data_IF_620889980311
#
_entry.id   IF_620889980311
#
_cell.length_a   1.000
_cell.length_b   1.000
_cell.length_c   1.000
_cell.angle_alpha   90.00
_cell.angle_beta   90.00
_cell.angle_gamma   90.00
#
_symmetry.space_group_name_H-M   'P 1'
#
loop_
_entity.id
_entity.type
_entity.pdbx_description
1 polymer ?
#
# COMPACT_ATOMS: atom_id res chain seq x y z
N UNK A 1 17.07 -0.14 1.08
CA UNK A 1 16.27 -1.55 1.48
C UNK A 1 15.19 -1.37 0.36
N UNK A 2 14.82 -0.60 0.55
CA UNK A 2 12.99 -0.27 -0.22
C UNK A 2 13.18 -1.10 -1.75
N UNK A 3 13.88 -0.80 -2.68
CA UNK A 3 14.13 -1.33 -4.25
C UNK A 3 14.71 -2.68 -4.28
N UNK A 4 15.39 -3.21 -3.62
CA UNK A 4 15.61 -5.07 -3.42
C UNK A 4 14.34 -5.04 -2.79
N UNK A 5 13.45 -5.17 -2.14
CA UNK A 5 12.42 -5.90 -1.52
C UNK A 5 11.58 -5.53 -3.14
N UNK A 6 11.36 -4.33 -3.44
CA UNK A 6 10.34 -4.09 -4.75
C UNK A 6 10.57 -4.85 -5.69
N UNK A 7 12.26 -4.57 -6.19
CA UNK A 7 12.62 -5.97 -7.44
C UNK A 7 12.31 -7.00 -7.36
N UNK A 8 12.36 -7.81 -5.83
CA UNK A 8 12.43 -9.45 -5.83
C UNK A 8 10.88 -9.26 -5.90
N UNK A 9 9.85 -8.48 -4.95
CA UNK A 9 8.46 -8.40 -5.08
C UNK A 9 7.95 -8.37 -6.11
N UNK A 10 8.01 -7.31 -6.87
CA UNK A 10 7.28 -7.17 -8.29
C UNK A 10 7.95 -7.58 -9.65
N UNK A 11 9.22 -7.09 -9.71
CA UNK A 11 9.69 -7.79 -10.78
C UNK A 11 10.41 -9.02 -10.76
N UNK A 12 11.33 -9.87 -9.43
CA UNK A 12 10.95 -10.70 -10.45
C UNK A 12 9.96 -12.00 -9.87
N UNK A 13 9.08 -12.02 -9.07
CA UNK A 13 7.80 -12.46 -8.94
C UNK A 13 6.55 -12.25 -9.60
N UNK A 14 5.73 -12.69 -9.74
CA UNK A 14 4.49 -12.41 -10.65
C UNK A 14 3.43 -11.96 -9.88
N UNK A 15 3.59 -11.12 -8.94
CA UNK A 15 2.87 -9.81 -8.22
C UNK A 15 2.53 -8.81 -9.25
N UNK A 16 4.32 -8.30 -10.00
CA UNK A 16 3.61 -7.02 -10.84
C UNK A 16 3.55 -5.97 -9.73
N UNK A 17 3.38 -4.66 -10.92
CA UNK A 17 3.23 -3.37 -10.14
C UNK A 17 1.57 -3.38 -10.09
N UNK A 18 0.95 -2.98 -9.32
CA UNK A 18 -0.67 -2.07 -9.00
C UNK A 18 -1.62 -3.51 -8.96
N UNK A 19 -0.69 -5.14 -8.78
CA UNK A 19 -1.50 -6.19 -7.91
C UNK A 19 -1.53 -6.37 -6.05
N UNK A 20 -2.37 -6.45 -5.45
CA UNK A 20 -2.67 -6.54 -4.04
C UNK A 20 -2.04 -7.88 -4.00
N UNK A 21 -1.23 -8.44 -2.64
CA UNK A 21 -1.55 -9.16 -2.40
C UNK A 21 -1.63 -8.99 -1.01
N UNK A 22 -2.62 -9.99 -0.55
CA UNK A 22 -3.38 -10.14 0.54
C UNK A 22 -2.98 -11.08 1.58
N UNK A 23 -2.21 -11.15 3.21
CA UNK A 23 -1.74 -11.86 3.71
C UNK A 23 -2.82 -11.89 5.20
N UNK A 24 -2.88 -13.27 5.80
CA UNK A 24 -3.33 -13.51 6.82
C UNK A 24 -2.61 -12.89 7.68
N UNK A 25 -3.12 -13.53 9.48
CA UNK A 25 -2.19 -13.36 10.46
C UNK A 25 -0.78 -13.69 10.26
N UNK A 26 -0.01 -12.77 10.93
CA UNK A 26 1.82 -13.34 10.76
C UNK A 26 2.01 -14.44 11.52
N UNK A 27 2.85 -15.28 11.45
CA UNK A 27 3.55 -16.56 11.88
C UNK A 27 4.90 -16.30 11.77
N UNK A 28 5.61 -17.35 12.64
CA UNK A 28 7.44 -17.33 12.45
C UNK A 28 7.14 -17.84 11.16
N UNK A 29 7.12 -18.27 10.41
CA UNK A 29 7.55 -18.57 8.71
C UNK A 29 7.28 -17.41 7.98
N UNK A 30 6.57 -16.74 7.97
CA UNK A 30 6.72 -15.70 7.37
C UNK A 30 7.86 -14.54 7.44
N UNK A 31 7.93 -14.39 5.82
CA UNK A 31 9.37 -13.83 5.53
C UNK A 31 9.09 -12.61 5.02
N UNK A 32 8.02 -12.06 4.33
CA UNK A 32 7.82 -11.33 3.30
C UNK A 32 7.78 -9.97 3.62
N UNK A 33 7.29 -9.25 5.16
CA UNK A 33 7.38 -8.37 5.90
C UNK A 33 8.34 -8.54 6.74
N UNK A 34 9.71 -7.82 7.14
CA UNK A 34 10.41 -7.42 8.15
C UNK A 34 9.40 -7.51 9.68
N UNK A 35 9.54 -8.14 10.38
CA UNK A 35 9.39 -7.80 11.84
C UNK A 35 7.63 -7.38 11.86
N UNK A 36 6.55 -8.11 11.67
CA UNK A 36 5.10 -8.12 10.97
C UNK A 36 4.64 -8.12 12.19
N UNK A 37 3.35 -7.40 12.58
CA UNK A 37 2.61 -7.30 13.69
C UNK A 37 1.90 -8.95 13.74
N UNK A 38 1.08 -8.71 14.63
CA UNK A 38 -0.03 -9.81 14.69
C UNK A 38 -1.47 -9.35 15.09
N UNK A 39 -1.60 -7.86 15.12
CA UNK A 39 -2.78 -7.45 15.31
C UNK A 39 -3.54 -7.38 14.07
N UNK A 40 -2.72 -6.88 13.21
CA UNK A 40 -3.25 -6.75 11.99
C UNK A 40 -3.01 -7.71 10.70
N UNK A 41 -4.31 -8.06 9.44
CA UNK A 41 -3.72 -8.72 8.20
C UNK A 41 -3.19 -8.13 7.32
N UNK A 42 -2.21 -8.32 7.03
CA UNK A 42 -1.45 -7.12 5.88
C UNK A 42 -1.92 -7.50 4.43
N UNK A 43 -2.42 -6.26 4.17
CA UNK A 43 -2.50 -6.22 2.41
C UNK A 43 -1.40 -5.36 1.65
N UNK A 44 -0.68 -5.48 0.58
CA UNK A 44 0.21 -4.58 0.47
C UNK A 44 0.28 -4.86 -1.24
N UNK A 45 0.75 -3.38 -2.38
CA UNK A 45 1.01 -3.57 -3.70
C UNK A 45 2.40 -2.48 -4.09
N UNK A 46 3.31 -2.71 -4.83
CA UNK A 46 4.11 -1.96 -5.23
C UNK A 46 3.57 -1.05 -6.24
N UNK A 47 3.57 0.09 -6.85
CA UNK A 47 2.94 1.23 -7.56
C UNK A 47 4.15 1.68 -8.50
N UNK A 48 4.00 1.84 -10.17
CA UNK A 48 5.08 2.47 -10.95
C UNK A 48 4.59 4.12 -10.95
N UNK A 49 4.42 5.06 -10.57
CA UNK A 49 4.31 6.79 -11.16
C UNK A 49 5.01 6.96 -11.94
N UNK A 50 6.08 6.14 -12.57
CA UNK A 50 6.99 6.72 -13.65
C UNK A 50 5.77 6.25 -14.72
N UNK A 51 5.12 5.34 -15.17
CA UNK A 51 4.34 5.15 -15.97
C UNK A 51 2.76 5.73 -16.02
N UNK A 52 2.12 5.51 -14.89
CA UNK A 52 0.60 6.42 -15.05
C UNK A 52 0.54 6.49 -12.83
N UNK A 53 -0.63 7.27 -12.99
CA UNK A 53 -0.95 7.50 -11.04
C UNK A 53 -1.56 6.18 -11.07
N UNK A 54 -1.98 6.18 -10.02
CA UNK A 54 -2.98 4.97 -9.25
C UNK A 54 -3.75 5.48 -8.36
N UNK A 55 -4.82 5.36 -8.65
CA UNK A 55 -6.02 5.10 -7.28
C UNK A 55 -6.29 4.12 -6.48
N UNK A 56 -6.37 4.89 -5.28
CA UNK A 56 -6.50 3.91 -4.06
C UNK A 56 -7.89 4.01 -3.85
N UNK A 57 -8.48 3.14 -3.69
CA UNK A 57 -10.14 2.31 -2.70
C UNK A 57 -10.03 2.32 -2.10
N UNK A 58 -10.10 2.72 -0.60
CA UNK A 58 -10.34 1.96 0.20
C UNK A 58 -12.25 2.50 0.79
N UNK A 59 -12.66 0.70 0.49
CA UNK A 59 -14.19 0.39 1.31
C UNK A 59 -14.51 1.02 2.75
N UNK A 60 -15.60 1.49 2.67
CA UNK A 60 -16.11 1.69 4.45
C UNK A 60 -16.35 0.54 4.75
N UNK A 61 -16.24 0.45 6.07
CA UNK A 61 -15.97 -0.87 7.25
C UNK A 61 -16.96 -0.29 8.39
N UNK A 62 -16.58 -1.22 9.50
CA UNK A 62 -17.56 -0.94 10.51
C UNK A 62 -16.79 0.54 11.48
N UNK A 63 -17.21 0.79 12.24
CA UNK A 63 -16.58 2.25 13.08
C UNK A 63 -15.66 1.65 13.94
N UNK A 64 -15.62 0.29 14.77
CA UNK A 64 -15.05 0.01 15.50
C UNK A 64 -14.19 -1.03 14.78
N UNK A 65 -13.59 -0.72 13.62
CA UNK A 65 -12.46 -1.77 12.87
C UNK A 65 -11.58 -0.66 12.66
N UNK A 66 -10.20 -0.94 12.87
CA UNK A 66 -9.21 -0.23 12.37
C UNK A 66 -8.58 -0.76 11.45
N UNK A 67 -8.12 0.36 10.30
CA UNK A 67 -7.02 0.24 8.89
C UNK A 67 -6.04 1.10 8.70
N UNK A 68 -5.12 0.81 8.31
CA UNK A 68 -4.31 1.74 7.58
C UNK A 68 -3.49 1.47 6.56
N UNK A 69 -3.08 2.30 5.49
CA UNK A 69 -2.82 2.27 4.46
C UNK A 69 -1.53 3.05 4.27
N UNK A 70 -0.33 2.86 4.67
CA UNK A 70 0.79 3.46 5.00
C UNK A 70 1.46 2.89 3.36
N UNK A 71 2.12 4.22 2.70
CA UNK A 71 2.66 4.15 1.25
C UNK A 71 4.41 5.16 1.93
N UNK A 72 4.81 4.19 1.37
CA UNK A 72 6.56 4.54 1.51
C UNK A 72 6.86 4.83 -0.16
N UNK A 73 8.30 6.12 -0.25
CA UNK A 73 9.22 6.17 -0.86
C UNK A 73 10.23 4.73 -0.84
N UNK A 74 11.52 4.95 -1.66
CA UNK A 74 12.02 3.90 -1.76
C UNK A 74 13.39 4.45 -1.00
N UNK A 75 13.01 5.55 -0.38
CA UNK A 75 14.28 6.07 0.75
C UNK A 75 13.05 5.98 2.38
N UNK A 76 12.37 5.47 2.37
CA UNK A 76 11.02 4.88 3.90
C UNK A 76 10.61 6.23 4.04
N UNK A 77 10.28 7.21 2.77
CA UNK A 77 9.84 8.72 3.93
C UNK A 77 8.11 8.15 3.49
N UNK A 78 7.55 8.70 4.28
CA UNK A 78 5.99 8.08 4.38
C UNK A 78 5.44 9.18 3.59
N UNK A 79 5.13 8.85 2.48
CA UNK A 79 4.04 9.56 1.58
C UNK A 79 2.78 10.04 1.84
N UNK A 80 1.37 9.65 2.27
CA UNK A 80 0.41 9.09 3.25
C UNK A 80 0.32 7.55 3.92
N UNK A 81 -0.74 8.04 4.81
CA UNK A 81 -1.09 6.90 5.29
C UNK A 81 -2.55 6.98 5.82
N UNK A 82 -3.38 6.94 4.47
CA UNK A 82 -5.18 6.64 4.53
C UNK A 82 -5.40 5.55 5.27
N UNK A 83 -6.64 6.41 6.55
CA UNK A 83 -7.07 4.94 6.92
C UNK A 83 -7.75 5.36 8.19
N UNK A 84 -7.72 5.04 9.48
CA UNK A 84 -9.18 4.88 10.37
C UNK A 84 -9.38 6.43 11.22
N UNK A 85 -7.73 6.59 11.59
CA UNK A 85 -7.24 7.81 12.35
C UNK A 85 -7.76 8.89 11.72
N UNK A 86 -7.21 9.42 10.61
CA UNK A 86 -7.74 10.58 9.96
C UNK A 86 -8.39 10.86 8.91
N UNK A 87 -8.87 9.75 8.33
CA UNK A 87 -9.98 10.12 7.20
C UNK A 87 -11.31 8.56 8.04
N UNK A 88 -11.15 8.43 8.51
CA UNK A 88 -12.18 7.25 9.16
C UNK A 88 -12.75 6.19 8.50
N UNK A 89 -13.61 5.98 8.55
CA UNK A 89 -14.35 4.53 8.38
C UNK A 89 -15.51 4.05 6.91
N UNK A 90 -15.28 6.13 6.52
CA UNK A 90 -16.95 5.84 5.82
C UNK A 90 -16.50 5.47 4.54
N UNK A 91 -15.21 4.85 3.66
CA UNK A 91 -14.40 4.99 2.41
C UNK A 91 -14.02 5.93 1.55
N UNK A 92 -12.77 5.97 1.33
CA UNK A 92 -12.59 6.97 0.77
C UNK A 92 -12.07 6.50 -1.24
N UNK A 93 -11.45 7.49 -1.97
CA UNK A 93 -10.34 7.32 -2.75
C UNK A 93 -9.00 8.67 -2.82
N UNK A 94 -8.13 8.11 -3.07
CA UNK A 94 -6.74 8.69 -3.52
C UNK A 94 -5.65 8.30 -4.34
N UNK A 95 -5.54 9.42 -4.73
CA UNK A 95 -4.60 9.23 -6.40
C UNK A 95 -2.92 9.77 -6.18
N UNK A 96 -2.51 8.21 -6.16
CA UNK A 96 -0.52 8.76 -6.03
C UNK A 96 -0.65 9.28 -7.36
N UNK A 97 -0.11 10.04 -7.90
CA UNK A 97 0.85 10.66 -8.96
C UNK A 97 1.81 11.18 -8.78
N UNK A 98 3.01 11.40 -10.12
CA UNK A 98 4.01 11.63 -10.00
C UNK A 98 4.01 12.69 -9.55
N UNK A 99 5.30 13.64 -9.12
CA UNK A 99 5.13 15.03 -9.23
C UNK A 99 5.63 16.05 -10.10
N UNK A 100 5.32 14.60 -11.53
CA UNK A 100 5.67 15.33 -12.90
C UNK A 100 3.79 15.29 -13.89
N UNK A 101 3.15 14.73 -12.70
CA UNK A 101 1.95 14.73 -13.30
C UNK A 101 0.53 16.18 -13.72
N UNK A 102 0.37 16.67 -14.51
CA UNK A 102 -0.52 17.75 -15.12
C UNK A 102 -1.49 17.67 -16.02
N UNK A 103 -1.45 16.40 -16.22
CA UNK A 103 -3.51 16.18 -16.54
C UNK A 103 -4.76 15.76 -15.56
N UNK A 104 -6.01 16.13 -15.92
CA UNK A 104 -6.85 15.96 -15.03
C UNK A 104 -7.05 14.76 -14.36
N UNK A 105 -7.15 14.97 -12.97
CA UNK A 105 -7.33 13.96 -11.86
C UNK A 105 -8.87 13.49 -12.05
N UNK A 106 -8.89 12.28 -12.28
CA UNK A 106 -10.33 11.51 -12.30
C UNK A 106 -11.32 11.35 -11.29
#
# INVERSE_FOLDING_TARGET
>A
MNYRTMYMQAIKSDRAFGKWLHLGLSSPSDKDIVTPNNDTPYSYAWVDLQAEPWVLTMPKIEQARFYTSQWDDFWGYVLDNPGSVIDGNDGHSIMFASPLWKNETP
#
